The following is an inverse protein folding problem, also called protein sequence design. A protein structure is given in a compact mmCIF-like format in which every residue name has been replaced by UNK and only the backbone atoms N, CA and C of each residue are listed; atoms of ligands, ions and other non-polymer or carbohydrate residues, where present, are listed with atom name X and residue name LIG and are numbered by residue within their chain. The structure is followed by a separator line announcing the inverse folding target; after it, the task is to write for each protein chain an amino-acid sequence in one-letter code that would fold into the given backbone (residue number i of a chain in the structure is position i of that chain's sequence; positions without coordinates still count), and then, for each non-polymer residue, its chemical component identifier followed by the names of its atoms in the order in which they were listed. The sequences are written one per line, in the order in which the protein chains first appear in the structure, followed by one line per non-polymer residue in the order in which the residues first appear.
data_IF_218530033481
#
_entry.id   IF_218530033481
#
_cell.length_a   1.000
_cell.length_b   1.000
_cell.length_c   1.000
_cell.angle_alpha   90.00
_cell.angle_beta   90.00
_cell.angle_gamma   90.00
#
_symmetry.space_group_name_H-M   'P 1'
#
loop_
_entity.id
_entity.type
_entity.pdbx_description
1 polymer ?
#
# COMPACT_ATOMS: atom_id res chain seq x y z
N UNK A 1 15.00 -1.63 -15.61
CA UNK A 1 13.85 -2.84 -15.18
C UNK A 1 13.02 -2.39 -14.46
N UNK A 2 12.16 -2.08 -14.50
CA UNK A 2 10.63 -1.86 -13.48
C UNK A 2 9.93 -2.87 -13.39
N UNK A 3 9.64 -3.95 -12.33
CA UNK A 3 9.04 -5.08 -11.86
C UNK A 3 7.72 -4.54 -10.69
N UNK A 4 6.75 -4.67 -11.04
CA UNK A 4 5.36 -4.87 -9.93
C UNK A 4 4.84 -5.86 -9.81
N UNK A 5 4.70 -6.03 -8.97
CA UNK A 5 3.63 -7.02 -7.96
C UNK A 5 2.85 -6.82 -6.96
N UNK A 6 1.57 -7.54 -7.24
CA UNK A 6 0.89 -7.69 -5.66
C UNK A 6 1.36 -8.55 -4.82
N UNK A 7 1.06 -7.88 -3.46
CA UNK A 7 1.54 -8.99 -2.28
C UNK A 7 1.00 -8.94 -1.12
N UNK A 8 0.53 -9.86 -0.20
CA UNK A 8 -0.12 -9.70 0.85
C UNK A 8 0.41 -8.90 1.82
N UNK A 9 1.16 -8.53 2.25
CA UNK A 9 2.06 -7.84 3.40
C UNK A 9 3.36 -7.21 3.01
N UNK A 10 3.52 -5.91 3.74
CA UNK A 10 4.94 -5.49 3.81
C UNK A 10 6.10 -5.87 5.06
N UNK A 11 7.01 -6.49 4.75
CA UNK A 11 8.12 -7.48 5.79
C UNK A 11 9.05 -6.86 6.28
N UNK A 12 8.05 -5.67 7.44
CA UNK A 12 8.76 -4.79 8.47
C UNK A 12 8.55 -5.10 9.52
N UNK A 13 9.43 -4.97 10.34
CA UNK A 13 9.39 -4.57 12.09
C UNK A 13 10.31 -3.36 12.01
N UNK A 14 9.82 -2.69 12.56
CA UNK A 14 10.83 -1.21 13.44
C UNK A 14 10.86 -0.09 12.33
N UNK A 15 9.48 0.60 11.67
CA UNK A 15 9.00 1.45 11.31
C UNK A 15 7.32 2.55 11.81
N UNK A 16 8.00 3.64 11.31
CA UNK A 16 6.40 4.24 12.10
C UNK A 16 5.08 3.36 12.22
N UNK A 17 4.86 3.56 13.08
CA UNK A 17 3.26 2.09 13.21
C UNK A 17 2.41 2.61 12.01
N UNK A 18 2.28 3.75 10.90
CA UNK A 18 1.66 3.69 10.04
C UNK A 18 1.63 3.02 8.76
N UNK A 19 3.40 2.61 8.80
CA UNK A 19 3.92 1.43 7.84
C UNK A 19 3.37 -0.16 8.44
N UNK A 20 2.79 -0.47 9.13
CA UNK A 20 2.34 -1.86 9.54
C UNK A 20 1.32 -2.45 8.96
N UNK A 21 1.58 -3.60 8.87
CA UNK A 21 0.32 -4.07 7.70
C UNK A 21 -1.33 -4.28 8.47
N UNK A 22 -0.68 -4.24 10.05
CA UNK A 22 -2.19 -4.56 11.20
C UNK A 22 -2.32 -2.83 11.16
N UNK A 23 -1.89 -1.53 11.05
CA UNK A 23 -1.88 -0.27 10.81
C UNK A 23 -3.14 -0.10 9.40
N UNK A 24 -2.45 -0.49 8.50
CA UNK A 24 -3.09 -0.72 6.78
C UNK A 24 -4.42 -1.19 6.96
N UNK A 25 -4.22 -2.32 7.36
CA UNK A 25 -5.60 -3.09 7.82
C UNK A 25 -7.06 -2.46 8.54
N UNK A 26 -6.42 -1.83 9.63
CA UNK A 26 -7.54 -1.11 10.48
C UNK A 26 -7.86 0.08 9.89
N UNK A 27 -6.73 0.67 9.21
CA UNK A 27 -7.05 2.12 8.56
C UNK A 27 -8.36 1.76 7.60
N UNK A 28 -7.86 0.58 6.48
CA UNK A 28 -8.84 0.52 5.34
C UNK A 28 -10.26 -0.18 5.93
N UNK A 29 -10.45 -0.49 6.64
CA UNK A 29 -11.23 -1.19 7.61
C UNK A 29 -12.11 0.29 7.99
N UNK A 30 -11.73 1.30 8.47
CA UNK A 30 -11.97 2.31 9.23
C UNK A 30 -12.57 3.25 7.80
N UNK A 31 -11.89 3.09 6.95
CA UNK A 31 -12.41 4.06 5.59
C UNK A 31 -13.40 3.43 4.65
N UNK A 32 -13.28 1.91 4.86
CA UNK A 32 -14.78 1.20 4.53
C UNK A 32 -14.41 0.71 3.26
N UNK A 33 -12.70 0.58 2.44
CA UNK A 33 -11.84 0.89 1.87
C UNK A 33 -11.26 -0.91 1.88
N UNK A 34 -11.07 -1.46 0.22
CA UNK A 34 -10.22 -2.24 0.15
C UNK A 34 -8.58 -2.09 0.01
N UNK A 35 -8.01 -2.70 1.09
CA UNK A 35 -6.43 -2.64 1.16
C UNK A 35 -5.53 -3.30 -0.36
N UNK A 36 -4.55 -2.91 -0.79
CA UNK A 36 -3.97 -3.36 -1.90
C UNK A 36 -2.98 -3.36 -1.76
N UNK A 37 -1.75 -4.33 -1.79
CA UNK A 37 -0.22 -3.49 -1.60
C UNK A 37 0.60 -4.11 -2.85
N UNK A 38 1.46 -3.27 -3.35
CA UNK A 38 2.44 -3.24 -4.31
C UNK A 38 3.98 -3.28 -3.99
N UNK A 39 4.49 -4.56 -4.07
CA UNK A 39 6.07 -4.26 -4.38
C UNK A 39 5.88 -4.33 -5.77
N UNK A 40 6.81 -3.09 -5.66
CA UNK A 40 8.00 -2.20 -6.73
C UNK A 40 9.34 -2.60 -6.96
N UNK A 41 9.72 -3.48 -7.85
CA UNK A 41 11.62 -3.27 -7.96
C UNK A 41 11.77 -2.29 -8.97
N UNK A 42 12.47 -1.28 -8.82
CA UNK A 42 13.24 -0.42 -9.49
C UNK A 42 14.84 0.14 -9.14
N UNK A 43 15.65 0.08 -10.73
CA UNK A 43 17.23 0.41 -9.55
C UNK A 43 17.30 -0.43 -8.64
N UNK A 44 17.59 -1.67 -9.07
CA UNK A 44 18.02 -2.48 -7.77
C UNK A 44 17.35 -2.65 -6.28
N UNK A 45 16.52 -1.79 -6.62
CA UNK A 45 15.26 -1.38 -5.06
C UNK A 45 14.28 -1.94 -4.76
N UNK A 46 13.89 -2.22 -3.77
CA UNK A 46 12.24 -2.63 -3.35
C UNK A 46 11.73 -1.66 -2.87
N UNK A 47 10.58 -1.29 -3.27
CA UNK A 47 9.49 -0.30 -2.87
C UNK A 47 7.96 -0.53 -2.55
N UNK A 48 7.55 -0.50 -1.38
CA UNK A 48 6.25 -1.08 -1.23
C UNK A 48 5.41 -0.02 -1.37
N UNK A 49 3.80 -0.04 -1.83
CA UNK A 49 2.89 1.16 -1.96
C UNK A 49 1.70 0.43 -1.98
N UNK A 50 1.12 0.27 -0.24
CA UNK A 50 0.14 0.25 -0.25
C UNK A 50 -0.84 1.05 -0.97
N UNK A 51 -2.39 0.65 -1.07
CA UNK A 51 -2.98 1.61 -1.90
C UNK A 51 -4.40 0.73 -1.22
N UNK A 52 -5.75 2.09 -1.15
CA UNK A 52 -6.44 2.24 -0.69
C UNK A 52 -7.89 1.93 -1.54
N UNK A 53 -8.72 1.82 -1.74
CA UNK A 53 -9.67 1.32 -2.82
C UNK A 53 -10.97 1.26 -2.84
N UNK A 54 -11.51 2.60 -3.28
CA UNK A 54 -12.78 2.29 -2.85
C UNK A 54 -13.54 1.70 -4.37
N UNK A 55 -15.09 1.16 -3.83
CA UNK A 55 -15.09 0.75 -5.22
C UNK A 55 -16.87 1.61 -5.20
N UNK A 56 -17.00 2.34 -6.31
CA UNK A 56 -17.76 2.78 -6.43
C UNK A 56 -18.82 2.72 -7.80
N UNK A 57 -19.90 2.93 -8.01
CA UNK A 57 -21.11 2.48 -9.05
C UNK A 57 -20.53 2.61 -10.30
N UNK A 58 -19.78 1.66 -10.64
CA UNK A 58 -19.38 1.88 -12.27
C UNK A 58 -17.74 2.08 -12.58
N UNK A 59 -16.32 2.30 -11.40
CA UNK A 59 -15.38 2.82 -11.09
C UNK A 59 -14.49 2.38 -9.96
N UNK A 60 -13.22 2.67 -9.65
CA UNK A 60 -12.56 2.85 -8.19
C UNK A 60 -12.02 3.88 -8.43
N UNK A 61 -11.41 4.50 -7.22
CA UNK A 61 -11.19 5.15 -6.80
C UNK A 61 -9.62 4.61 -6.26
N UNK A 62 -8.48 4.92 -6.19
CA UNK A 62 -7.34 4.42 -5.95
C UNK A 62 -7.03 5.67 -5.01
N UNK A 63 -6.22 5.38 -4.02
CA UNK A 63 -4.95 6.79 -3.52
C UNK A 63 -4.06 5.61 -2.29
N UNK A 64 -3.03 6.18 -2.40
CA UNK A 64 -2.30 5.89 -1.37
C UNK A 64 -2.24 5.99 0.06
N UNK A 65 -2.49 4.45 1.06
CA UNK A 65 -2.64 4.71 2.08
C UNK A 65 -1.97 6.08 3.16
N UNK A 66 -0.85 6.51 2.49
CA UNK A 66 -0.08 7.53 2.76
C UNK A 66 -0.46 8.62 2.58
N UNK A 67 -1.76 9.62 3.06
CA UNK A 67 -2.28 10.81 2.38
C UNK A 67 -1.76 11.83 1.58
N UNK A 68 -0.01 11.25 1.12
CA UNK A 68 0.94 11.94 -0.19
C UNK A 68 1.27 10.74 -0.69
N UNK A 69 0.62 10.13 -1.49
CA UNK A 69 0.94 9.16 -2.96
C UNK A 69 2.94 8.04 -2.19
N UNK A 70 2.97 8.12 -1.44
CA UNK A 70 4.17 7.32 -0.73
C UNK A 70 4.15 6.08 -1.11
N UNK A 71 5.61 6.31 -1.24
CA UNK A 71 6.41 4.61 -1.26
C UNK A 71 7.62 4.60 -0.06
N UNK A 72 7.45 3.58 -0.12
CA UNK A 72 8.11 2.98 1.34
C UNK A 72 9.46 2.01 0.40
N UNK A 73 11.03 2.65 0.68
CA UNK A 73 12.18 1.85 0.34
C UNK A 73 12.32 1.24 1.34
N UNK A 74 12.70 -0.13 1.27
CA UNK A 74 13.75 -0.95 2.02
C UNK A 74 15.21 -0.59 1.82
#
# INVERSE_FOLDING_TARGET
MVSIREVDSIPIPDKPVYFYNEYLELFSEYEGTDLVIYEVETHGKRYYLPLLVYQLDGYKEIFSSYGYGGVISL
#
